data_IF_073602964190
#
_entry.id   IF_073602964190
#
_cell.length_a   1.000
_cell.length_b   1.000
_cell.length_c   1.000
_cell.angle_alpha   90.00
_cell.angle_beta   90.00
_cell.angle_gamma   90.00
#
_symmetry.space_group_name_H-M   'P 1'
#
loop_
_entity.id
_entity.type
_entity.pdbx_description
1 polymer ?
#
# COMPACT_ATOMS: atom_id res chain seq x y z
N UNK A 1 2.31 -0.32 12.12
CA UNK A 1 3.48 -0.63 10.93
C UNK A 1 3.03 -1.93 10.28
N UNK A 2 3.35 -1.54 8.88
CA UNK A 2 3.31 -2.79 7.79
C UNK A 2 4.74 -2.80 7.30
N UNK A 3 5.00 -3.79 7.63
CA UNK A 3 6.47 -4.47 7.42
C UNK A 3 6.09 -5.23 6.02
N UNK A 4 6.65 -4.36 5.28
CA UNK A 4 7.43 -5.05 3.94
C UNK A 4 8.64 -6.37 4.06
N UNK A 5 7.52 -7.41 3.35
CA UNK A 5 8.58 -9.03 3.78
C UNK A 5 9.42 -8.73 2.61
N UNK A 6 10.80 -7.93 2.58
CA UNK A 6 11.68 -8.13 2.13
C UNK A 6 12.34 -9.01 0.72
N UNK A 7 12.48 -9.15 -0.32
CA UNK A 7 12.75 -9.72 -1.53
C UNK A 7 14.56 -9.59 -1.27
N UNK A 8 14.57 -10.86 -1.23
CA UNK A 8 16.12 -11.60 -0.98
C UNK A 8 16.54 -11.57 -2.67
N UNK A 9 17.56 -11.52 -3.38
CA UNK A 9 18.26 -11.83 -4.83
C UNK A 9 19.13 -12.30 -4.59
N UNK A 10 19.16 -13.68 -4.36
CA UNK A 10 20.27 -14.43 -5.09
C UNK A 10 20.52 -14.33 -6.78
N UNK A 11 21.62 -13.91 -7.20
CA UNK A 11 22.43 -13.74 -8.77
C UNK A 11 23.34 -15.42 -8.84
N UNK A 12 22.23 -16.26 -9.49
CA UNK A 12 22.92 -17.01 -10.02
C UNK A 12 22.18 -17.31 -11.26
N UNK A 13 22.99 -17.05 -12.57
CA UNK A 13 22.88 -17.81 -13.49
C UNK A 13 22.49 -18.92 -13.80
N UNK A 14 21.46 -19.23 -13.81
CA UNK A 14 20.90 -20.56 -15.25
C UNK A 14 19.48 -19.93 -15.87
N UNK A 15 19.34 -21.26 -16.94
CA UNK A 15 18.05 -20.83 -17.56
C UNK A 15 16.58 -20.79 -16.69
N UNK A 16 15.85 -19.63 -16.97
CA UNK A 16 14.94 -19.36 -16.45
C UNK A 16 13.46 -20.22 -16.93
N UNK A 17 13.71 -21.48 -15.98
CA UNK A 17 12.46 -22.74 -16.36
C UNK A 17 11.62 -22.43 -15.85
N UNK A 18 10.89 -21.51 -16.21
CA UNK A 18 9.15 -20.78 -15.98
C UNK A 18 9.05 -21.39 -14.79
N UNK A 19 9.04 -21.07 -13.59
CA UNK A 19 7.93 -22.11 -12.35
C UNK A 19 6.86 -21.44 -13.05
N UNK A 20 5.88 -21.90 -12.80
CA UNK A 20 3.82 -22.27 -12.94
C UNK A 20 4.11 -22.05 -11.44
N UNK A 21 4.54 -21.93 -10.46
CA UNK A 21 4.69 -21.91 -8.97
C UNK A 21 4.74 -20.51 -8.56
N UNK A 22 5.16 -19.43 -9.34
CA UNK A 22 5.52 -18.40 -8.52
C UNK A 22 4.20 -17.65 -8.23
N UNK A 23 3.92 -16.98 -6.76
CA UNK A 23 3.12 -16.33 -6.19
C UNK A 23 3.20 -14.79 -6.68
N UNK A 24 1.99 -14.18 -7.06
CA UNK A 24 2.41 -12.74 -8.02
C UNK A 24 1.56 -12.09 -6.86
N UNK A 25 2.14 -10.93 -6.49
CA UNK A 25 1.66 -10.19 -6.03
C UNK A 25 0.75 -8.92 -6.97
N UNK A 26 -0.23 -9.00 -6.49
CA UNK A 26 -1.83 -8.51 -6.77
C UNK A 26 -1.61 -6.92 -7.06
N UNK A 27 -2.02 -6.76 -5.41
CA UNK A 27 -2.09 -5.41 -4.27
C UNK A 27 -1.12 -5.67 -3.43
N UNK A 28 -0.19 -4.36 -2.84
CA UNK A 28 0.36 -3.79 -2.06
C UNK A 28 -0.25 -2.25 -1.24
N UNK A 29 -1.11 -2.48 -1.20
CA UNK A 29 -1.82 -1.50 -0.61
C UNK A 29 -0.99 -0.81 1.63
N UNK A 30 -0.26 0.43 0.72
CA UNK A 30 0.17 0.26 2.33
C UNK A 30 -0.47 1.58 3.16
N UNK A 31 -1.46 1.81 2.33
CA UNK A 31 -2.97 2.50 3.37
C UNK A 31 -3.54 2.18 3.88
N UNK A 32 -4.43 0.91 3.58
CA UNK A 32 -4.98 0.14 4.54
C UNK A 32 -4.40 -1.36 4.79
N UNK A 33 -2.94 -1.03 4.63
CA UNK A 33 -2.11 -2.51 5.09
C UNK A 33 -2.76 -3.77 4.77
N UNK A 34 -3.41 -3.84 2.40
CA UNK A 34 -3.63 -5.11 2.60
C UNK A 34 -2.49 -5.38 1.17
N UNK A 35 -2.39 -6.97 1.62
CA UNK A 35 -1.53 -7.65 0.54
C UNK A 35 -2.87 -8.32 -0.41
N UNK A 36 -2.82 -8.43 -1.69
CA UNK A 36 -3.31 -9.45 -2.61
C UNK A 36 -2.26 -10.37 -3.32
N UNK A 37 -1.96 -11.52 -3.01
CA UNK A 37 -1.81 -12.34 -3.72
C UNK A 37 -2.03 -13.46 -4.69
N UNK A 38 -1.87 -13.54 -6.29
CA UNK A 38 -2.80 -15.18 -6.69
C UNK A 38 -1.38 -15.61 -7.06
N UNK A 39 -1.83 -17.20 -7.24
CA UNK A 39 -0.75 -18.22 -7.89
C UNK A 39 -2.44 -19.57 -8.21
N UNK A 40 -1.70 -19.73 -9.17
CA UNK A 40 -2.28 -21.05 -9.97
C UNK A 40 -1.72 -22.87 -9.72
N UNK A 41 -2.76 -23.21 -8.69
CA UNK A 41 -2.59 -24.66 -8.59
C UNK A 41 -3.72 -25.80 -8.83
N UNK A 42 -2.70 -26.88 -9.11
CA UNK A 42 -3.29 -27.61 -9.93
C UNK A 42 -4.35 -28.14 -9.11
N UNK A 43 -5.45 -28.86 -9.69
CA UNK A 43 -6.84 -29.66 -8.41
C UNK A 43 -6.23 -30.79 -8.50
N UNK A 44 -6.62 -31.17 -7.08
CA UNK A 44 -6.13 -32.38 -6.75
C UNK A 44 -7.29 -33.56 -7.07
N UNK A 45 -8.49 -32.90 -7.99
CA UNK A 45 -9.38 -33.65 -7.96
C UNK A 45 -9.24 -33.82 -10.03
N UNK A 46 -9.17 -33.48 -10.43
CA UNK A 46 -8.43 -33.38 -12.03
C UNK A 46 -7.24 -32.67 -12.27
N UNK A 47 -5.84 -33.39 -12.61
CA UNK A 47 -4.67 -33.18 -13.03
C UNK A 47 -4.96 -32.44 -14.36
N UNK A 48 -5.96 -32.26 -15.07
CA UNK A 48 -6.03 -31.08 -16.17
C UNK A 48 -6.35 -29.91 -16.19
N UNK A 49 -6.79 -29.63 -14.79
CA UNK A 49 -7.14 -27.96 -14.44
C UNK A 49 -6.53 -27.40 -13.28
N UNK A 50 -6.73 -26.21 -13.70
CA UNK A 50 -5.85 -25.35 -12.79
C UNK A 50 -6.64 -24.27 -12.14
N UNK A 51 -6.29 -24.21 -10.66
CA UNK A 51 -7.49 -23.35 -9.42
C UNK A 51 -6.46 -22.39 -9.85
N UNK A 52 -7.21 -21.31 -9.53
CA UNK A 52 -6.81 -19.55 -9.45
C UNK A 52 -6.99 -19.20 -8.01
N UNK A 53 -5.44 -19.90 -6.96
CA UNK A 53 -6.22 -19.21 -6.16
C UNK A 53 -5.54 -17.83 -5.36
N UNK A 54 -6.37 -16.90 -4.79
CA UNK A 54 -6.49 -15.84 -4.51
C UNK A 54 -6.01 -15.93 -3.10
N UNK A 55 -5.04 -15.02 -2.48
CA UNK A 55 -4.38 -14.80 -1.03
C UNK A 55 -5.10 -13.55 -0.47
N UNK A 56 -5.76 -13.44 0.31
CA UNK A 56 -6.03 -11.99 0.77
C UNK A 56 -5.57 -12.23 2.50
N UNK A 57 -4.15 -10.85 2.74
CA UNK A 57 -4.21 -10.41 4.02
C UNK A 57 -4.36 -9.27 4.11
N UNK A 58 -5.02 -8.76 5.15
CA UNK A 58 -5.67 -7.88 5.92
C UNK A 58 -4.66 -7.75 7.51
N UNK A 59 -4.21 -6.68 7.97
CA UNK A 59 -3.59 -5.97 9.09
C UNK A 59 -4.68 -5.10 9.43
N UNK A 60 -5.12 -5.19 10.66
CA UNK A 60 -5.82 -4.13 11.42
C UNK A 60 -5.56 -3.83 12.57
N UNK A 61 -5.31 -2.33 12.23
CA UNK A 61 -4.48 -1.35 13.10
C UNK A 61 -5.28 -1.15 14.54
N UNK A 62 -5.58 -1.88 15.65
CA UNK A 62 -6.62 -1.58 16.96
C UNK A 62 -6.15 -0.69 17.42
N UNK A 63 -5.02 0.58 17.21
CA UNK A 63 -4.72 1.49 17.92
C UNK A 63 -4.83 2.98 17.25
N UNK A 64 -5.05 2.93 15.60
CA UNK A 64 -5.17 3.80 14.85
C UNK A 64 -6.96 4.75 14.85
N UNK A 65 -6.39 6.05 14.70
CA UNK A 65 -6.96 6.80 14.51
C UNK A 65 -7.70 6.97 13.63
N UNK A 66 -9.31 7.53 13.34
CA UNK A 66 -10.12 7.62 12.10
C UNK A 66 -9.40 8.40 10.95
N UNK A 67 -8.77 9.59 12.06
CA UNK A 67 -7.67 10.45 11.18
C UNK A 67 -6.39 10.54 11.34
N UNK A 68 -5.53 9.61 10.79
CA UNK A 68 -4.45 9.55 11.38
C UNK A 68 -3.15 10.51 11.18
N UNK A 69 -3.86 11.44 10.87
CA UNK A 69 -2.99 13.34 10.99
C UNK A 69 -3.79 13.87 11.71
N UNK A 70 -4.54 13.32 12.32
CA UNK A 70 -5.03 14.22 14.03
C UNK A 70 -4.98 13.13 14.93
N UNK A 71 -4.08 13.47 15.89
CA UNK A 71 -4.01 12.58 16.96
C UNK A 71 -5.06 12.90 17.62
N UNK A 72 -5.38 13.46 17.97
CA UNK A 72 -6.88 14.23 18.41
C UNK A 72 -8.61 13.42 18.14
N UNK A 73 -8.73 12.68 17.10
CA UNK A 73 -9.55 12.27 16.43
C UNK A 73 -9.85 10.92 17.35
N UNK A 74 -10.83 10.12 17.23
CA UNK A 74 -11.36 9.20 17.83
C UNK A 74 -10.16 7.82 17.60
N UNK A 75 -10.65 6.84 18.19
CA UNK A 75 -9.81 6.01 17.77
C UNK A 75 -11.36 4.94 16.67
N UNK A 76 -10.19 4.49 15.37
CA UNK A 76 -11.47 3.93 14.38
C UNK A 76 -11.84 2.37 14.76
N UNK A 77 -12.99 2.20 14.53
CA UNK A 77 -13.85 0.52 14.97
C UNK A 77 -14.26 0.41 14.02
N UNK A 78 -14.58 0.64 12.95
CA UNK A 78 -14.71 0.43 11.52
C UNK A 78 -13.83 0.33 10.40
N UNK A 79 -13.88 -0.76 9.94
CA UNK A 79 -12.55 -0.80 8.52
C UNK A 79 -13.60 -1.77 7.31
N UNK A 80 -13.43 -0.99 6.45
CA UNK A 80 -14.30 -1.24 5.45
C UNK A 80 -12.95 -1.34 4.08
N UNK A 81 -12.92 -2.41 3.44
CA UNK A 81 -11.86 -3.04 2.26
C UNK A 81 -12.47 -3.30 1.41
N UNK A 82 -13.03 -1.85 -0.05
CA UNK A 82 -13.20 -2.51 -1.18
C UNK A 82 -12.29 -3.29 -1.97
N UNK A 83 -12.55 -4.38 -3.04
CA UNK A 83 -11.46 -4.31 -4.06
C UNK A 83 -11.48 -3.73 -5.08
N UNK A 84 -12.47 -2.94 -5.24
CA UNK A 84 -12.51 -1.76 -6.20
C UNK A 84 -11.54 -0.99 -6.30
N UNK A 85 -11.81 -0.89 -4.86
CA UNK A 85 -10.57 0.53 -4.17
C UNK A 85 -9.60 -0.18 -4.51
N UNK A 86 -9.27 -1.31 -3.73
CA UNK A 86 -7.72 -1.86 -3.52
C UNK A 86 -6.72 -2.18 -4.70
N UNK A 87 -7.38 -2.34 -5.73
CA UNK A 87 -6.88 -2.74 -7.14
C UNK A 87 -6.49 -1.21 -8.30
N UNK A 88 -6.92 -0.40 -7.65
CA UNK A 88 -7.06 0.97 -8.64
C UNK A 88 -5.15 1.31 -9.09
N UNK A 89 -5.50 1.34 -9.94
CA UNK A 89 -3.64 1.68 -10.87
C UNK A 89 -4.22 3.12 -11.48
N UNK A 90 -3.05 4.17 -10.14
CA UNK A 90 -3.40 5.54 -10.69
C UNK A 90 -2.11 6.19 -11.07
N UNK A 91 -1.19 4.96 -11.24
CA UNK A 91 -0.04 5.55 -11.71
C UNK A 91 0.08 5.78 -13.35
N UNK A 92 0.25 6.68 -13.81
CA UNK A 92 0.65 6.38 -15.15
C UNK A 92 1.43 5.69 -15.92
N UNK A 93 1.34 5.27 -17.17
CA UNK A 93 2.08 3.96 -17.60
C UNK A 93 1.87 4.27 -19.02
N UNK A 94 3.24 4.37 -19.58
CA UNK A 94 3.81 4.64 -21.00
C UNK A 94 3.28 3.44 -21.55
N UNK A 95 2.48 3.87 -22.75
CA UNK A 95 2.14 2.87 -24.24
C UNK A 95 2.50 3.45 -25.29
N UNK A 96 3.27 2.80 -26.48
CA UNK A 96 4.03 2.50 -27.51
C UNK A 96 2.67 2.27 -28.36
N UNK A 97 2.07 3.47 -29.44
CA UNK A 97 1.32 3.06 -30.16
C UNK A 97 2.11 4.44 -31.51
N UNK A 98 2.44 3.14 -32.63
CA UNK A 98 2.25 3.80 -34.00
C UNK A 98 3.96 4.14 -33.95
N UNK A 99 4.94 4.21 -32.87
CA UNK A 99 6.34 4.41 -33.02
C UNK A 99 6.11 5.87 -31.82
N UNK A 100 5.06 6.15 -31.30
CA UNK A 100 4.87 7.51 -30.47
C UNK A 100 4.81 6.56 -28.62
N UNK A 101 5.60 7.31 -28.04
CA UNK A 101 4.99 7.18 -26.68
C UNK A 101 3.72 7.67 -26.16
N UNK A 102 3.19 7.53 -25.61
CA UNK A 102 2.19 7.99 -25.21
C UNK A 102 1.52 7.80 -23.36
N UNK A 103 1.32 8.70 -22.61
CA UNK A 103 1.26 8.46 -21.03
C UNK A 103 -0.38 8.39 -20.60
N UNK A 104 -0.95 6.96 -20.41
CA UNK A 104 -1.94 6.75 -20.12
C UNK A 104 -2.15 5.95 -18.64
N UNK A 105 -3.62 6.75 -18.16
CA UNK A 105 -3.96 6.29 -17.08
C UNK A 105 -4.77 4.60 -17.22
N UNK A 106 -4.41 3.75 -16.31
CA UNK A 106 -5.23 2.52 -16.10
C UNK A 106 -6.21 2.40 -15.45
N UNK A 107 -6.86 3.61 -14.33
CA UNK A 107 -7.91 3.35 -13.62
C UNK A 107 -8.86 4.76 -14.11
N UNK A 108 -10.23 5.22 -13.71
CA UNK A 108 -10.94 5.74 -13.99
C UNK A 108 -11.40 6.60 -13.13
N UNK A 109 -11.21 6.35 -11.91
CA UNK A 109 -11.28 7.41 -10.92
C UNK A 109 -10.13 6.97 -9.57
N UNK A 110 -9.14 8.01 -9.51
CA UNK A 110 -8.19 8.26 -8.94
C UNK A 110 -8.38 9.69 -8.08
N UNK A 111 -8.82 10.00 -8.15
CA UNK A 111 -9.00 11.61 -7.80
C UNK A 111 -9.40 12.27 -6.48
N UNK A 112 -10.35 10.57 -5.93
CA UNK A 112 -11.30 10.46 -4.78
C UNK A 112 -9.93 10.14 -3.43
N UNK A 113 -9.41 11.09 -2.56
CA UNK A 113 -9.07 11.02 -1.24
C UNK A 113 -9.50 9.54 -0.87
N UNK A 114 -8.16 8.95 -0.71
CA UNK A 114 -8.22 7.56 0.29
C UNK A 114 -8.25 7.58 1.50
N UNK A 115 -8.86 7.15 2.62
CA UNK A 115 -8.67 6.85 3.70
C UNK A 115 -7.98 5.68 4.06
N UNK A 116 -6.86 6.34 4.65
CA UNK A 116 -5.71 5.20 5.58
C UNK A 116 -5.88 5.12 6.77
N UNK A 117 -5.97 3.91 6.87
CA UNK A 117 -5.58 2.78 8.54
C UNK A 117 -4.49 3.00 9.29
N UNK A 118 -2.89 2.63 8.31
CA UNK A 118 -1.70 2.81 8.70
C UNK A 118 -1.06 3.73 7.84
N UNK A 119 -0.16 4.31 9.15
CA UNK A 119 0.99 5.25 8.76
C UNK A 119 2.00 4.45 7.59
N UNK A 120 2.46 4.87 6.69
CA UNK A 120 3.31 4.64 5.53
C UNK A 120 4.55 4.46 6.11
N UNK A 121 5.29 3.88 6.45
CA UNK A 121 6.88 3.55 6.63
C UNK A 121 7.82 4.50 6.02
N UNK A 122 7.79 4.67 4.47
CA UNK A 122 8.49 5.64 3.62
C UNK A 122 8.04 7.02 3.35
N UNK A 123 6.66 7.52 4.60
CA UNK A 123 6.41 8.71 4.39
C UNK A 123 6.63 9.52 6.18
N UNK A 124 6.90 10.94 5.95
CA UNK A 124 6.76 11.78 7.04
C UNK A 124 5.35 12.04 7.24
N UNK A 125 4.96 11.63 8.67
CA UNK A 125 3.37 12.41 9.14
C UNK A 125 4.18 13.44 9.95
N UNK A 126 3.35 14.41 9.92
CA UNK A 126 3.26 15.66 11.09
C UNK A 126 2.33 16.07 11.50
N UNK A 127 2.24 17.03 12.31
CA UNK A 127 0.82 17.70 12.71
C UNK A 127 1.32 19.16 13.27
N UNK A 128 0.23 20.33 13.20
CA UNK A 128 1.03 21.38 14.08
C UNK A 128 -0.05 21.64 15.10
N UNK A 129 0.50 22.05 15.82
CA UNK A 129 -0.28 22.32 17.21
C UNK A 129 0.16 23.34 18.04
N UNK A 130 -0.77 24.34 18.30
CA UNK A 130 -0.82 26.00 19.06
C UNK A 130 0.31 25.26 20.24
N UNK A 131 1.68 25.83 20.53
CA UNK A 131 2.34 26.86 21.92
C UNK A 131 2.35 27.75 22.09
N UNK A 132 1.83 27.86 23.89
CA UNK A 132 2.14 29.23 24.25
C UNK A 132 3.90 29.25 24.59
N UNK A 133 4.37 30.65 24.17
CA UNK A 133 5.62 30.73 24.45
C UNK A 133 5.81 32.36 24.64
N UNK A 134 6.04 33.01 26.02
CA UNK A 134 6.55 34.28 26.59
C UNK A 134 5.44 35.31 26.08
N UNK A 135 4.25 34.43 26.06
CA UNK A 135 2.93 35.54 25.69
C UNK A 135 2.80 35.04 24.54
N UNK A 136 3.32 34.42 23.40
CA UNK A 136 3.03 34.46 22.14
C UNK A 136 2.30 32.92 21.88
N UNK A 137 1.39 32.85 21.10
CA UNK A 137 0.96 31.62 20.78
C UNK A 137 1.94 31.30 19.10
N UNK A 138 2.78 29.82 18.92
CA UNK A 138 3.32 29.72 18.32
C UNK A 138 2.21 28.10 17.60
N UNK A 139 2.75 28.08 16.17
CA UNK A 139 1.92 26.90 15.44
C UNK A 139 3.49 26.12 15.72
N UNK A 140 3.92 24.92 16.43
CA UNK A 140 4.93 24.08 16.62
C UNK A 140 4.97 23.20 15.77
N UNK A 141 5.79 22.48 15.28
CA UNK A 141 5.29 21.32 13.77
C UNK A 141 5.91 20.08 14.92
N UNK A 142 4.87 19.10 15.64
CA UNK A 142 5.13 17.42 15.94
C UNK A 142 5.41 16.38 15.11
N UNK A 143 6.18 15.64 15.16
CA UNK A 143 6.57 14.65 14.18
C UNK A 143 5.61 13.32 14.70
N UNK A 144 4.69 13.12 13.55
CA UNK A 144 3.71 11.56 14.50
C UNK A 144 4.98 10.29 14.02
N UNK A 145 5.72 10.62 12.59
CA UNK A 145 6.68 9.06 12.81
C UNK A 145 7.49 9.70 12.62
N UNK A 146 8.40 9.73 13.65
CA UNK A 146 10.07 10.03 13.82
C UNK A 146 11.00 9.52 12.75
N UNK A 147 11.40 7.92 12.73
CA UNK A 147 11.87 7.15 11.86
C UNK A 147 11.93 7.71 10.26
N UNK A 148 10.95 8.14 9.97
CA UNK A 148 10.59 8.93 8.37
C UNK A 148 10.60 10.41 8.44
N UNK A 149 11.31 11.38 8.86
CA UNK A 149 11.34 12.23 9.40
C UNK A 149 12.52 12.85 9.07
N UNK A 150 13.50 12.11 9.23
CA UNK A 150 15.05 13.24 9.10
C UNK A 150 15.16 13.63 7.99
N UNK A 151 15.66 14.83 8.00
CA UNK A 151 16.13 15.50 6.97
C UNK A 151 17.35 14.81 6.13
N UNK A 152 17.52 14.47 5.23
CA UNK A 152 19.10 14.11 4.52
C UNK A 152 19.98 15.09 4.93
#
# INVERSE_FOLDING_TARGET
FCLDPGVAYPVLAGYPQDSEDEEYVLVNNKCQCVTVTSKFVPSEENPHEQILQRNIRILVPLKARENISDPMSPLRTTFVYRMTELCKKCDPVEIELGGEIYQAQQSTSCNEPETCYTYNRDKCYTTAFPFLHRGEMKQVQAVLTPASCYAD
#
